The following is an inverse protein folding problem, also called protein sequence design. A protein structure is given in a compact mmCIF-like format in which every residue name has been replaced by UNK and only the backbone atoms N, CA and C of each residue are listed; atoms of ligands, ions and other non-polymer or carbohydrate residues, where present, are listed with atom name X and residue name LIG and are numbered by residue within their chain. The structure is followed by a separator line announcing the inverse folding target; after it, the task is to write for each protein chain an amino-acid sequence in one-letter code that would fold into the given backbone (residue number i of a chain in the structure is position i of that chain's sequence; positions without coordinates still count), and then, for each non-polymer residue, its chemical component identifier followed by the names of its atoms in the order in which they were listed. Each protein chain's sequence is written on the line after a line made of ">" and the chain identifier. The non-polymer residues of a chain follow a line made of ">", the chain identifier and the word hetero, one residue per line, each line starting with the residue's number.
data_IF_622399727293
#
_entry.id   IF_622399727293
#
_cell.length_a   1.000
_cell.length_b   1.000
_cell.length_c   1.000
_cell.angle_alpha   90.00
_cell.angle_beta   90.00
_cell.angle_gamma   90.00
#
_symmetry.space_group_name_H-M   'P 1'
#
loop_
_entity.id
_entity.type
_entity.pdbx_description
1 polymer ?
#
# COMPACT_ATOMS: atom_id res chain seq x y z
N UNK A 1 7.68 -4.96 5.24
CA UNK A 1 8.49 -6.07 4.23
C UNK A 1 9.10 -7.07 4.57
N UNK A 2 9.20 -8.17 3.67
CA UNK A 2 9.67 -8.93 3.94
C UNK A 2 11.17 -8.67 3.81
N UNK A 3 12.14 -9.73 4.36
CA UNK A 3 13.46 -9.95 4.71
C UNK A 3 14.00 -9.83 2.96
N UNK A 4 15.35 -9.35 2.98
CA UNK A 4 15.69 -9.95 1.65
C UNK A 4 16.00 -11.49 1.23
N UNK A 5 16.33 -12.44 2.23
CA UNK A 5 16.18 -13.38 2.43
C UNK A 5 14.77 -13.77 1.76
N UNK A 6 13.92 -13.46 2.63
CA UNK A 6 12.26 -14.13 2.29
C UNK A 6 12.07 -13.54 0.95
N UNK A 7 12.35 -12.51 -0.15
CA UNK A 7 12.17 -11.99 -1.16
C UNK A 7 13.08 -13.20 -2.45
N UNK A 8 14.19 -13.66 -1.81
CA UNK A 8 15.00 -14.13 -3.19
C UNK A 8 14.07 -15.31 -2.55
N UNK A 9 13.20 -16.27 -1.96
CA UNK A 9 12.60 -17.17 -2.38
C UNK A 9 11.52 -16.91 -3.51
N UNK A 10 11.17 -15.91 -3.84
CA UNK A 10 9.98 -15.70 -4.53
C UNK A 10 10.38 -16.53 -5.91
N UNK A 11 9.66 -17.02 -6.46
CA UNK A 11 10.06 -18.44 -7.72
C UNK A 11 10.12 -17.08 -8.92
N UNK A 12 9.06 -16.50 -9.13
CA UNK A 12 8.76 -15.45 -10.47
C UNK A 12 9.72 -14.11 -10.62
N UNK A 13 10.70 -14.08 -9.43
CA UNK A 13 11.38 -12.85 -9.10
C UNK A 13 13.00 -12.77 -9.44
N UNK A 14 13.48 -12.28 -10.36
CA UNK A 14 14.44 -12.33 -10.79
C UNK A 14 15.65 -11.17 -10.41
N UNK A 15 16.25 -11.30 -9.55
CA UNK A 15 16.66 -10.07 -8.53
C UNK A 15 18.41 -9.95 -9.94
N UNK A 16 18.22 -8.38 -10.31
CA UNK A 16 19.08 -8.04 -10.86
C UNK A 16 20.51 -7.41 -9.90
N UNK A 17 19.76 -6.55 -9.16
CA UNK A 17 20.74 -5.93 -8.34
C UNK A 17 20.52 -5.69 -7.40
N UNK A 18 21.42 -5.47 -6.26
CA UNK A 18 21.03 -5.12 -4.23
C UNK A 18 22.25 -4.38 -4.38
N UNK A 19 21.73 -3.29 -3.61
CA UNK A 19 22.28 -2.40 -3.05
C UNK A 19 21.84 -2.18 -1.33
N UNK A 20 23.41 -1.94 -0.08
CA UNK A 20 22.43 -1.74 1.03
C UNK A 20 21.50 -1.58 1.44
N UNK A 21 20.51 -0.80 0.92
CA UNK A 21 18.71 -0.50 1.31
C UNK A 21 17.82 -0.81 -0.02
N UNK A 22 18.50 -1.61 -0.73
CA UNK A 22 17.33 -2.28 -2.15
C UNK A 22 17.31 -2.89 -2.58
N UNK A 23 17.06 -2.99 -4.13
CA UNK A 23 17.47 -3.63 -5.28
C UNK A 23 16.64 -3.65 -6.82
N UNK A 24 16.99 -3.95 -7.63
CA UNK A 24 15.93 -3.92 -8.64
C UNK A 24 15.75 -5.42 -9.39
N UNK A 25 14.63 -5.87 -10.20
CA UNK A 25 14.26 -7.26 -10.35
C UNK A 25 12.98 -6.94 -11.61
N UNK A 26 13.62 -8.19 -12.44
CA UNK A 26 12.44 -8.60 -13.29
C UNK A 26 10.67 -9.67 -12.45
N UNK A 27 10.20 -9.31 -12.45
CA UNK A 27 9.03 -9.88 -11.80
C UNK A 27 8.06 -10.61 -12.97
N UNK A 28 7.38 -11.96 -12.95
CA UNK A 28 7.31 -12.82 -13.69
C UNK A 28 5.64 -12.69 -13.37
N UNK A 29 4.43 -11.70 -13.29
CA UNK A 29 3.74 -11.95 -12.30
C UNK A 29 2.53 -13.10 -12.97
N UNK A 30 1.79 -13.74 -11.87
CA UNK A 30 0.92 -14.76 -12.23
C UNK A 30 -0.81 -13.98 -12.67
N UNK A 31 -0.73 -13.47 -12.30
CA UNK A 31 -1.60 -12.52 -12.64
C UNK A 31 -1.89 -11.71 -14.00
N UNK A 32 -0.43 -11.44 -14.64
CA UNK A 32 -0.02 -10.77 -16.30
C UNK A 32 -1.26 -11.68 -16.59
N UNK A 33 -2.02 -11.35 -17.95
CA UNK A 33 -2.70 -11.32 -18.96
C UNK A 33 -1.31 -11.85 -20.13
N UNK A 34 -0.55 -11.27 -20.09
CA UNK A 34 0.53 -10.61 -21.29
C UNK A 34 2.07 -11.24 -20.80
N UNK A 35 2.53 -11.65 -22.15
CA UNK A 35 3.64 -12.24 -21.58
C UNK A 35 5.37 -11.24 -20.68
N UNK A 36 4.89 -10.40 -20.63
CA UNK A 36 5.85 -9.67 -20.73
C UNK A 36 6.18 -9.51 -19.01
N UNK A 37 7.53 -9.41 -18.59
CA UNK A 37 7.64 -9.59 -16.79
C UNK A 37 7.16 -7.54 -16.71
N UNK A 38 7.07 -7.76 -15.00
CA UNK A 38 7.20 -6.14 -14.80
C UNK A 38 9.02 -5.90 -14.69
N UNK A 39 8.93 -4.60 -14.57
CA UNK A 39 10.18 -4.05 -13.89
C UNK A 39 9.37 -3.66 -12.61
N UNK A 40 10.56 -4.27 -11.54
CA UNK A 40 10.44 -3.89 -10.10
C UNK A 40 11.75 -3.14 -9.74
N UNK A 41 11.41 -2.07 -8.87
CA UNK A 41 12.35 -1.46 -7.45
C UNK A 41 11.32 -1.62 -6.76
N UNK A 42 12.76 -2.04 -5.42
CA UNK A 42 12.09 -2.42 -3.84
C UNK A 42 13.36 -1.85 -3.10
N UNK A 43 13.19 -0.85 -1.91
CA UNK A 43 13.49 -0.55 -1.36
C UNK A 43 12.86 -0.17 0.39
N UNK A 44 14.14 -0.25 1.49
CA UNK A 44 13.73 -0.04 2.53
C UNK A 44 14.67 0.83 3.61
N UNK A 45 15.27 1.77 2.95
CA UNK A 45 16.01 2.69 3.19
C UNK A 45 15.03 4.09 3.69
N UNK A 46 15.77 4.92 4.05
CA UNK A 46 15.03 6.41 4.92
C UNK A 46 14.09 6.42 5.60
N UNK A 47 13.38 5.20 6.39
CA UNK A 47 12.35 5.18 7.02
C UNK A 47 11.00 4.79 6.28
N UNK A 48 11.39 3.72 4.95
CA UNK A 48 10.03 3.85 3.94
C UNK A 48 10.28 2.47 3.49
N UNK A 49 9.43 0.97 3.81
CA UNK A 49 9.41 0.34 2.65
C UNK A 49 8.92 0.88 1.59
N UNK A 50 9.39 0.67 0.04
CA UNK A 50 9.00 0.84 -1.38
C UNK A 50 9.11 0.01 -2.19
N UNK A 51 7.71 -0.42 -3.09
CA UNK A 51 8.04 -1.06 -4.04
C UNK A 51 7.25 -0.52 -5.02
N UNK A 52 7.80 0.12 -6.68
CA UNK A 52 7.62 0.54 -7.62
C UNK A 52 7.46 -0.85 -8.74
N UNK A 53 6.30 -0.89 -9.46
CA UNK A 53 6.27 -1.44 -10.74
C UNK A 53 6.00 -0.77 -11.97
N UNK A 54 6.49 -1.16 -12.75
CA UNK A 54 5.95 -0.65 -14.31
C UNK A 54 5.87 -1.55 -15.16
N UNK A 55 5.26 -1.52 -16.30
CA UNK A 55 5.39 -2.01 -18.01
C UNK A 55 5.73 -0.87 -18.92
N UNK A 56 6.66 -1.53 -19.67
CA UNK A 56 6.60 -0.15 -21.06
C UNK A 56 5.93 0.33 -21.43
N UNK A 57 4.42 -0.58 -21.45
CA UNK A 57 3.32 0.14 -22.42
C UNK A 57 1.99 0.13 -21.67
N UNK A 58 2.19 -0.10 -20.82
CA UNK A 58 0.60 0.24 -19.38
C UNK A 58 0.77 0.01 -18.08
N UNK A 59 -0.02 0.60 -17.89
CA UNK A 59 -0.43 0.74 -15.92
C UNK A 59 -0.25 -0.59 -15.57
N UNK A 60 0.50 -1.19 -14.18
CA UNK A 60 -0.07 -2.41 -13.93
C UNK A 60 -1.35 -2.43 -13.20
N UNK A 61 -2.07 -3.03 -13.33
CA UNK A 61 -3.44 -3.87 -12.87
C UNK A 61 -3.84 -3.92 -11.11
N UNK A 62 -4.90 -3.51 -11.06
CA UNK A 62 -5.29 -4.03 -9.69
C UNK A 62 -4.61 -5.47 -9.10
N UNK A 63 -4.93 -6.47 -9.62
CA UNK A 63 -4.46 -8.07 -9.54
C UNK A 63 -2.58 -7.99 -9.21
N UNK A 64 -2.19 -7.19 -10.59
CA UNK A 64 -0.27 -7.48 -10.43
C UNK A 64 -0.02 -6.76 -9.13
N UNK A 65 -0.57 -5.45 -9.08
CA UNK A 65 -0.18 -4.79 -7.18
C UNK A 65 -0.49 -5.24 -6.49
N UNK A 66 -1.70 -6.49 -6.10
CA UNK A 66 -2.07 -7.17 -5.07
C UNK A 66 -0.97 -8.10 -5.12
N UNK A 67 -0.69 -8.99 -5.86
CA UNK A 67 -0.01 -9.90 -6.32
C UNK A 67 1.72 -9.27 -6.05
N UNK A 68 2.14 -8.52 -6.45
CA UNK A 68 3.15 -7.61 -5.98
C UNK A 68 3.05 -7.62 -4.12
N UNK A 69 2.46 -6.68 -3.86
CA UNK A 69 2.11 -6.56 -2.32
C UNK A 69 2.57 -8.11 -1.62
N UNK A 70 1.88 -9.10 -1.91
CA UNK A 70 2.28 -10.28 -1.69
C UNK A 70 3.25 -10.96 -1.63
N UNK A 71 3.90 -10.59 -3.01
CA UNK A 71 5.60 -11.09 -2.94
C UNK A 71 6.36 -10.05 -1.95
N UNK A 72 6.48 -8.97 -1.73
CA UNK A 72 7.43 -8.11 -0.63
C UNK A 72 6.90 -7.66 0.53
N UNK A 73 5.34 -7.25 0.68
CA UNK A 73 5.07 -7.59 2.03
C UNK A 73 4.57 -8.46 2.81
N UNK A 74 4.28 -8.54 3.96
CA UNK A 74 3.84 -9.25 4.88
C UNK A 74 2.31 -9.08 4.52
N UNK A 75 1.39 -10.14 4.75
CA UNK A 75 -0.20 -10.17 5.03
C UNK A 75 -0.85 -9.19 5.62
N UNK A 76 -0.36 -8.83 7.22
CA UNK A 76 -0.68 -7.98 8.03
C UNK A 76 -0.44 -6.52 7.83
N UNK A 77 0.49 -6.13 6.96
CA UNK A 77 1.62 -5.04 6.64
C UNK A 77 0.16 -4.05 6.01
N UNK A 78 -0.07 -2.83 5.99
CA UNK A 78 -0.87 -1.77 5.21
C UNK A 78 -0.22 -1.50 4.22
N UNK A 79 -0.14 -1.44 2.71
CA UNK A 79 0.55 -0.25 2.27
C UNK A 79 -0.30 0.80 1.63
N UNK A 80 0.05 2.00 0.50
CA UNK A 80 -0.03 2.60 0.42
C UNK A 80 -0.19 2.99 -1.03
N UNK A 81 -1.00 3.66 -1.84
CA UNK A 81 -0.45 4.30 -3.35
C UNK A 81 -1.26 5.70 -2.81
N UNK A 82 -0.12 6.79 -3.21
CA UNK A 82 -0.62 8.00 -2.80
C UNK A 82 -1.32 8.83 -4.21
N UNK A 83 -1.96 9.38 -4.10
CA UNK A 83 -2.09 10.87 -4.88
C UNK A 83 -1.95 11.91 -4.25
N UNK A 84 -0.14 12.41 -3.88
CA UNK A 84 0.16 13.87 -3.69
C UNK A 84 -0.58 15.18 -4.77
N UNK A 85 -0.49 16.07 -3.66
CA UNK A 85 -0.96 17.42 -4.44
C UNK A 85 0.00 17.43 -5.72
N UNK A 86 -0.76 18.41 -6.68
CA UNK A 86 -0.68 18.53 -8.06
C UNK A 86 0.93 18.78 -8.31
N UNK A 87 1.28 19.76 -7.46
CA UNK A 87 2.30 20.67 -7.24
C UNK A 87 3.40 19.89 -6.62
N UNK A 88 3.18 18.41 -5.83
CA UNK A 88 3.93 17.76 -5.41
C UNK A 88 4.11 15.89 -6.31
N UNK A 89 3.47 16.36 -7.36
CA UNK A 89 3.63 14.74 -8.49
C UNK A 89 4.19 14.91 -9.14
N UNK A 90 5.40 13.62 -9.30
CA UNK A 90 6.13 13.78 -9.86
C UNK A 90 5.96 12.30 -11.15
N UNK A 91 5.98 12.52 -11.75
CA UNK A 91 5.71 11.41 -12.83
C UNK A 91 6.90 11.30 -14.32
N UNK A 92 8.04 10.94 -13.57
CA UNK A 92 8.96 10.40 -14.48
C UNK A 92 9.14 9.49 -15.26
N UNK A 93 7.64 8.24 -14.97
CA UNK A 93 7.83 7.35 -15.77
C UNK A 93 6.27 6.69 -15.56
N UNK A 94 5.35 7.14 -16.65
CA UNK A 94 3.95 7.27 -16.64
C UNK A 94 3.29 5.96 -16.40
N UNK A 95 3.55 4.54 -16.51
CA UNK A 95 2.83 3.42 -16.35
C UNK A 95 3.89 2.94 -15.29
N UNK A 96 4.41 3.40 -14.04
CA UNK A 96 4.69 3.28 -12.64
C UNK A 96 3.94 3.43 -11.94
N UNK A 97 3.31 2.07 -10.82
CA UNK A 97 2.54 2.22 -9.78
C UNK A 97 3.91 2.29 -8.47
N UNK A 98 3.64 2.48 -7.17
CA UNK A 98 4.26 2.92 -6.44
C UNK A 98 3.54 2.26 -5.12
N UNK A 99 3.70 1.15 -4.10
CA UNK A 99 3.87 0.83 -2.73
C UNK A 99 5.01 1.48 -1.54
N UNK A 100 4.03 1.48 -0.90
CA UNK A 100 4.27 2.69 -0.20
C UNK A 100 4.20 2.08 1.72
N UNK A 101 5.08 2.07 2.74
CA UNK A 101 4.34 1.94 4.35
C UNK A 101 5.67 2.62 5.24
N UNK A 102 5.09 3.68 5.41
CA UNK A 102 6.18 3.69 6.95
C UNK A 102 6.53 2.92 7.98
N UNK A 103 7.81 3.27 8.32
CA UNK A 103 8.64 1.90 8.90
C UNK A 103 8.10 2.82 10.74
N UNK A 104 7.69 3.80 10.93
CA UNK A 104 7.90 4.14 12.05
C UNK A 104 6.40 4.46 13.05
N UNK A 105 5.56 3.96 11.80
CA UNK A 105 3.86 4.09 11.87
C UNK A 105 3.38 3.31 11.24
N UNK A 106 2.05 2.78 11.90
CA UNK A 106 1.08 1.91 11.36
C UNK A 106 -0.04 2.95 9.99
N UNK A 107 -0.10 2.23 9.18
CA UNK A 107 -1.10 3.25 8.44
C UNK A 107 -2.45 3.72 8.87
N UNK A 108 -2.98 4.20 9.10
CA UNK A 108 -4.48 4.31 9.51
C UNK A 108 -5.35 3.99 8.28
N UNK A 109 -6.31 3.01 8.63
CA UNK A 109 -7.20 2.43 7.54
C UNK A 109 -8.55 3.36 8.48
N UNK A 110 -9.10 3.43 7.36
CA UNK A 110 -10.66 4.21 7.47
C UNK A 110 -11.56 3.03 8.50
N UNK A 111 -12.13 3.22 9.46
CA UNK A 111 -13.15 2.73 9.41
C UNK A 111 -13.99 1.34 9.03
N UNK A 112 -14.16 0.22 9.24
CA UNK A 112 -14.67 -0.91 8.24
C UNK A 112 -15.70 -0.73 7.35
N UNK A 113 -16.49 -0.22 8.25
CA UNK A 113 -17.61 -0.12 7.84
C UNK A 113 -17.85 0.87 7.01
N UNK A 114 -16.47 1.85 6.49
CA UNK A 114 -17.21 2.57 5.58
C UNK A 114 -16.06 1.74 4.59
N UNK A 115 -15.73 0.77 4.33
CA UNK A 115 -15.06 -0.13 3.13
C UNK A 115 -16.25 -0.81 2.46
N UNK A 116 -17.25 -1.46 3.71
CA UNK A 116 -17.97 -2.28 3.18
C UNK A 116 -17.94 -3.56 4.27
N UNK A 117 -19.39 -4.17 4.42
CA UNK A 117 -19.83 -5.24 5.46
C UNK A 117 -18.71 -6.59 5.41
N UNK A 118 -18.18 -6.69 6.78
CA UNK A 118 -16.81 -7.59 7.00
C UNK A 118 -18.11 -8.97 7.20
N UNK A 119 -17.32 -10.10 6.44
CA UNK A 119 -18.42 -11.38 6.54
C UNK A 119 -18.67 -11.23 7.94
N UNK A 120 -20.06 -12.09 8.07
CA UNK A 120 -20.63 -12.21 9.16
C UNK A 120 -21.17 -11.25 10.29
N UNK A 121 -20.64 -10.21 9.26
CA UNK A 121 -21.00 -8.43 10.12
C UNK A 121 -22.73 -8.08 9.68
N UNK A 122 -23.50 -7.32 10.29
CA UNK A 122 -24.73 -7.19 9.69
C UNK A 122 -24.97 -5.63 9.77
N UNK A 123 -26.36 -5.04 8.99
CA UNK A 123 -26.00 -3.39 8.63
C UNK A 123 -26.31 -2.88 9.94
N UNK A 124 -27.38 -3.10 10.66
CA UNK A 124 -27.25 -2.80 11.95
C UNK A 124 -25.76 -2.25 13.08
N UNK A 125 -25.08 -3.60 13.02
CA UNK A 125 -23.95 -3.32 14.00
C UNK A 125 -23.00 -2.25 13.39
N UNK A 126 -22.99 -2.66 11.85
CA UNK A 126 -22.26 -1.17 11.40
C UNK A 126 -22.42 0.02 11.54
N UNK A 127 -24.15 0.36 11.51
CA UNK A 127 -24.64 1.39 12.02
C UNK A 127 -24.29 2.14 13.28
N UNK A 128 -24.58 0.92 14.15
CA UNK A 128 -24.66 1.23 15.68
C UNK A 128 -22.36 1.90 15.51
N UNK A 129 -21.93 0.98 14.85
CA UNK A 129 -20.22 1.53 15.35
C UNK A 129 -20.34 2.81 14.60
N UNK A 130 -21.03 3.28 13.32
CA UNK A 130 -20.67 4.42 12.79
C UNK A 130 -21.14 5.70 13.83
N UNK A 131 -22.54 5.46 14.65
CA UNK A 131 -22.73 6.34 15.25
C UNK A 131 -21.99 6.56 16.78
N UNK A 132 -21.24 5.43 16.95
CA UNK A 132 -20.21 5.63 18.43
C UNK A 132 -19.32 6.70 17.33
N UNK A 133 -18.54 6.33 16.63
CA UNK A 133 -17.59 7.17 16.13
C UNK A 133 -17.87 8.29 15.46
N UNK A 134 -19.04 9.01 15.18
CA UNK A 134 -19.76 10.04 14.65
C UNK A 134 -19.70 10.95 16.45
N UNK A 135 -20.24 10.24 17.39
CA UNK A 135 -20.27 10.97 18.79
C UNK A 135 -19.26 11.45 19.13
N UNK A 136 -17.79 10.19 18.93
CA UNK A 136 -16.90 10.61 19.64
C UNK A 136 -15.86 12.07 18.64
N UNK A 137 -16.37 11.74 17.45
CA UNK A 137 -15.46 12.51 16.52
C UNK A 137 -16.36 14.31 16.84
N UNK A 138 -17.45 14.49 16.90
CA UNK A 138 -17.94 15.81 17.78
C UNK A 138 -17.60 16.49 18.92
N UNK A 139 -17.60 15.33 20.05
CA UNK A 139 -16.91 15.14 21.27
C UNK A 139 -15.88 15.87 21.39
N UNK A 140 -14.55 15.46 20.09
CA UNK A 140 -13.00 15.93 20.46
C UNK A 140 -13.39 17.28 19.63
N UNK A 141 -14.41 17.56 18.52
CA UNK A 141 -14.35 19.06 18.07
C UNK A 141 -14.89 20.32 18.81
N UNK A 142 -16.14 19.73 19.71
CA UNK A 142 -16.25 20.34 21.06
C UNK A 142 -15.15 20.55 21.99
N UNK A 143 -14.24 19.71 22.20
CA UNK A 143 -13.46 19.80 23.57
C UNK A 143 -12.14 20.97 22.89
N UNK A 144 -11.62 20.87 20.98
CA UNK A 144 -10.82 21.86 20.44
C UNK A 144 -11.48 23.11 20.66
N UNK A 145 -12.80 23.44 20.40
CA UNK A 145 -13.18 24.76 19.79
C UNK A 145 -13.79 24.96 21.11
N UNK A 146 -13.58 24.42 22.69
CA UNK A 146 -13.43 24.85 23.85
C UNK A 146 -12.18 25.42 24.42
N UNK A 147 -11.82 26.63 24.26
CA UNK A 147 -10.79 26.89 24.71
C UNK A 147 -11.20 27.32 26.15
N UNK A 148 -10.63 27.12 27.24
CA UNK A 148 -10.53 27.74 28.77
C UNK A 148 -10.14 28.54 28.60
N UNK A 149 -11.02 30.31 28.70
CA UNK A 149 -10.22 30.93 28.33
C UNK A 149 -9.49 30.95 30.41
#
# INVERSE_FOLDING_TARGET
>A
MKTIEQIKLQPRLMILDLAPDGGRAWAELASTKKAQPAAVIFSWGGGWDHVSVSFKNRIPTWEEMAEVKRMFFHPEETVIQYHPREEDYVNNHPNCLHLWRNQDSETPLPPWWMTGLKPGVTKEEAIKEAAAYFKERADQKEVKNGNPR
#
